data_IF_957091406295
#
_entry.id   IF_957091406295
#
_cell.length_a   1.000
_cell.length_b   1.000
_cell.length_c   1.000
_cell.angle_alpha   90.00
_cell.angle_beta   90.00
_cell.angle_gamma   90.00
#
_symmetry.space_group_name_H-M   'P 1'
#
loop_
_entity.id
_entity.type
_entity.pdbx_description
1 polymer ?
#
# COMPACT_ATOMS: atom_id res chain seq x y z
N UNK A 1 -10.80 4.59 8.45
CA UNK A 1 -9.37 3.76 8.91
C UNK A 1 -8.66 5.62 8.34
N UNK A 2 -7.94 6.33 8.71
CA UNK A 2 -7.10 7.49 8.39
C UNK A 2 -6.04 7.29 8.24
N UNK A 3 -5.46 7.83 7.25
CA UNK A 3 -3.88 7.77 7.08
C UNK A 3 -2.69 7.58 8.53
N UNK A 4 -3.38 8.60 9.80
CA UNK A 4 -2.06 8.21 10.72
C UNK A 4 -2.66 6.82 11.48
N UNK A 5 -3.37 6.51 10.88
CA UNK A 5 -3.96 5.06 11.87
C UNK A 5 -3.48 3.95 10.78
N UNK A 6 -3.49 4.05 9.99
CA UNK A 6 -2.75 3.29 8.68
C UNK A 6 -0.45 3.46 9.20
N UNK A 7 -0.94 4.66 9.16
CA UNK A 7 1.34 4.76 9.60
C UNK A 7 1.34 4.56 11.20
N UNK A 8 0.69 4.35 11.86
CA UNK A 8 0.61 3.84 13.19
C UNK A 8 1.58 2.60 13.25
N UNK A 9 1.52 1.69 12.50
CA UNK A 9 2.12 0.63 12.59
C UNK A 9 3.81 0.34 11.59
N UNK A 10 3.92 1.62 11.07
CA UNK A 10 5.46 1.73 11.07
C UNK A 10 6.65 1.40 12.26
N UNK A 11 7.59 1.33 12.25
CA UNK A 11 8.52 1.37 12.87
C UNK A 11 9.64 2.94 13.21
N UNK A 12 9.28 3.67 14.30
CA UNK A 12 10.10 4.39 14.21
C UNK A 12 11.10 4.48 13.71
N UNK A 13 12.07 3.23 14.16
CA UNK A 13 13.46 3.27 13.88
C UNK A 13 13.68 3.14 12.32
N UNK A 14 13.11 2.54 11.24
CA UNK A 14 12.63 2.13 10.29
C UNK A 14 12.22 3.49 9.15
N UNK A 15 11.52 4.82 9.85
CA UNK A 15 11.30 5.75 9.65
C UNK A 15 12.87 7.08 9.43
N UNK A 16 13.21 6.88 10.54
CA UNK A 16 14.55 7.40 10.92
C UNK A 16 15.49 6.61 9.82
N UNK A 17 15.42 5.66 9.00
CA UNK A 17 16.56 5.12 8.79
C UNK A 17 16.55 5.47 6.37
N UNK A 18 15.15 6.29 6.35
CA UNK A 18 14.79 6.83 4.94
C UNK A 18 14.23 8.17 5.14
N UNK A 19 14.64 8.75 3.96
CA UNK A 19 13.94 9.95 3.79
C UNK A 19 12.34 9.96 4.00
N UNK A 20 12.27 10.59 5.74
CA UNK A 20 10.98 10.92 5.98
C UNK A 20 10.13 11.44 5.77
N UNK A 21 10.49 12.56 4.87
CA UNK A 21 9.38 12.80 3.28
C UNK A 21 8.71 12.35 2.76
N UNK A 22 8.59 11.12 3.05
CA UNK A 22 7.68 10.04 1.95
C UNK A 22 6.19 9.75 2.56
N UNK A 23 6.49 9.98 3.87
CA UNK A 23 5.50 10.18 5.61
C UNK A 23 4.46 11.37 5.34
N UNK A 24 5.22 12.30 5.22
CA UNK A 24 4.69 13.64 5.83
C UNK A 24 4.05 14.66 5.03
N UNK A 25 3.79 14.31 3.71
CA UNK A 25 3.19 14.65 2.57
C UNK A 25 2.61 14.17 1.34
N UNK A 26 3.06 12.66 1.17
CA UNK A 26 3.25 12.08 -0.09
C UNK A 26 2.15 10.84 -0.11
N UNK A 27 1.59 10.37 1.13
CA UNK A 27 0.89 9.59 1.20
C UNK A 27 -0.67 10.37 1.18
N UNK A 28 -1.73 10.42 0.20
CA UNK A 28 -3.07 11.26 -0.15
C UNK A 28 -3.96 10.60 1.38
N UNK A 29 -4.42 11.92 1.54
CA UNK A 29 -6.00 11.26 2.54
C UNK A 29 -6.89 10.79 1.42
N UNK A 30 -7.34 9.53 2.31
CA UNK A 30 -8.93 8.77 1.32
C UNK A 30 -9.78 9.81 1.17
N UNK A 31 -10.17 10.59 0.26
CA UNK A 31 -11.21 11.25 -0.40
C UNK A 31 -12.06 10.70 -1.28
N UNK A 32 -13.62 10.73 -1.37
CA UNK A 32 -14.68 10.16 -1.92
C UNK A 32 -14.08 10.15 -3.32
N UNK A 33 -13.21 11.13 -4.10
CA UNK A 33 -13.40 11.40 -5.55
C UNK A 33 -12.11 10.26 -5.79
N UNK A 34 -10.84 9.69 -4.55
CA UNK A 34 -10.01 8.78 -5.31
C UNK A 34 -10.96 7.44 -4.99
N UNK A 35 -12.09 6.79 -4.32
CA UNK A 35 -12.81 5.95 -4.19
C UNK A 35 -13.55 5.89 -5.43
N UNK A 36 -14.30 6.82 -6.20
CA UNK A 36 -15.23 6.93 -7.25
C UNK A 36 -14.43 6.50 -8.48
N UNK A 37 -13.12 7.36 -8.49
CA UNK A 37 -12.10 6.90 -9.18
C UNK A 37 -11.51 5.79 -9.44
N UNK A 38 -11.30 5.00 -8.77
CA UNK A 38 -10.83 3.80 -8.39
C UNK A 38 -11.62 2.88 -9.17
N UNK A 39 -12.88 2.76 -8.06
CA UNK A 39 -14.44 1.94 -8.42
C UNK A 39 -14.83 2.07 -10.19
N UNK A 40 -14.29 3.37 -10.73
CA UNK A 40 -14.87 3.42 -12.31
C UNK A 40 -13.90 2.82 -13.02
N UNK A 41 -12.30 2.66 -12.46
CA UNK A 41 -11.37 2.35 -13.30
C UNK A 41 -11.20 0.49 -13.26
N UNK A 42 -11.77 0.38 -12.29
CA UNK A 42 -11.43 -1.00 -11.75
C UNK A 42 -12.83 -1.62 -12.26
N UNK A 43 -13.41 -1.11 -12.20
CA UNK A 43 -15.13 -1.82 -12.21
C UNK A 43 -15.80 -2.22 -10.54
N UNK A 44 -14.72 -2.23 -9.70
CA UNK A 44 -15.04 -2.89 -8.42
C UNK A 44 -15.75 -1.88 -7.47
N UNK A 45 -16.65 -2.57 -6.41
CA UNK A 45 -17.86 -1.48 -5.93
C UNK A 45 -16.75 -1.56 -4.63
N UNK A 46 -16.53 -0.37 -3.80
CA UNK A 46 -16.37 0.25 -2.44
C UNK A 46 -17.35 -0.62 -1.58
N UNK A 47 -16.87 -0.77 -0.12
CA UNK A 47 -17.19 -1.32 0.69
C UNK A 47 -16.90 -0.68 1.86
N UNK A 48 -17.84 -0.16 2.72
CA UNK A 48 -17.12 0.30 3.91
C UNK A 48 -17.02 -0.87 4.94
N UNK A 49 -16.12 -1.36 5.96
CA UNK A 49 -14.93 -2.42 6.30
C UNK A 49 -15.99 -2.48 7.62
N UNK A 50 -17.00 -2.19 7.74
CA UNK A 50 -18.30 -2.35 8.77
C UNK A 50 -19.50 -2.89 8.38
N UNK A 51 -19.67 -4.20 8.17
CA UNK A 51 -20.82 -4.90 8.22
C UNK A 51 -20.71 -6.45 9.05
N UNK A 52 -21.08 -6.40 10.17
CA UNK A 52 -20.80 -8.07 10.86
C UNK A 52 -21.93 -8.68 10.76
N UNK A 53 -22.96 -7.99 9.90
CA UNK A 53 -24.32 -8.50 10.21
C UNK A 53 -25.00 -9.14 8.59
N UNK A 54 -24.19 -8.42 7.15
CA UNK A 54 -24.09 -8.75 6.00
C UNK A 54 -23.91 -9.78 5.63
N UNK A 55 -24.25 -10.79 4.93
CA UNK A 55 -23.88 -12.15 3.96
C UNK A 55 -22.52 -12.15 3.94
N UNK A 56 -21.93 -12.90 4.16
CA UNK A 56 -20.17 -13.24 4.27
C UNK A 56 -19.47 -12.47 3.23
N UNK A 57 -18.93 -11.43 3.72
CA UNK A 57 -17.89 -10.14 2.91
C UNK A 57 -16.94 -10.98 2.78
N UNK A 58 -16.57 -11.73 1.45
CA UNK A 58 -15.31 -12.41 1.30
C UNK A 58 -14.01 -11.20 1.17
N UNK A 59 -14.61 -10.09 0.84
CA UNK A 59 -13.78 -8.96 0.46
C UNK A 59 -12.10 -8.88 0.98
N UNK A 60 -12.28 -9.53 2.49
CA UNK A 60 -10.89 -9.49 2.90
C UNK A 60 -10.24 -11.25 3.04
N UNK A 61 -10.67 -12.30 2.74
CA UNK A 61 -10.59 -13.59 2.67
C UNK A 61 -9.44 -13.55 1.90
N UNK A 62 -8.15 -14.02 2.41
CA UNK A 62 -6.34 -14.38 1.75
C UNK A 62 -7.02 -15.62 0.84
N UNK A 63 -7.73 -16.24 1.00
CA UNK A 63 -8.18 -17.32 0.25
C UNK A 63 -8.81 -17.56 -1.21
N UNK A 64 -9.44 -16.40 -1.18
CA UNK A 64 -9.68 -16.05 -2.60
C UNK A 64 -8.99 -15.66 -3.27
N UNK A 65 -8.59 -15.65 -4.92
CA UNK A 65 -8.10 -15.50 -5.97
C UNK A 65 -7.92 -14.08 -6.32
N UNK A 66 -7.23 -12.79 -6.36
CA UNK A 66 -7.75 -11.26 -7.23
C UNK A 66 -8.77 -10.82 -7.83
N UNK A 67 -8.79 -11.82 -8.73
CA UNK A 67 -9.26 -12.05 -9.99
C UNK A 67 -11.37 -12.26 -9.70
N UNK A 68 -11.27 -12.69 -8.37
CA UNK A 68 -13.00 -12.94 -7.88
C UNK A 68 -13.29 -12.31 -6.51
N UNK A 69 -12.04 -10.85 -5.95
CA UNK A 69 -12.67 -9.68 -5.30
C UNK A 69 -13.07 -8.58 -6.23
N UNK A 70 -14.24 -8.34 -5.74
CA UNK A 70 -15.40 -7.41 -6.78
C UNK A 70 -15.49 -6.37 -5.88
N UNK A 71 -14.77 -6.51 -4.79
CA UNK A 71 -15.23 -5.60 -3.91
C UNK A 71 -13.61 -4.61 -3.30
N UNK A 72 -13.70 -3.67 -2.63
CA UNK A 72 -12.49 -3.38 -2.21
C UNK A 72 -12.91 -1.88 -1.08
N UNK A 73 -11.73 -1.84 -0.20
CA UNK A 73 -11.61 -1.46 1.11
C UNK A 73 -11.36 0.23 1.12
N UNK A 74 -11.23 0.95 2.27
CA UNK A 74 -10.63 1.92 3.00
C UNK A 74 -9.40 1.43 2.90
N UNK A 75 -9.01 0.32 3.60
CA UNK A 75 -7.63 -0.09 3.27
C UNK A 75 -6.66 -0.56 2.65
N UNK A 76 -7.34 -1.04 1.31
CA UNK A 76 -6.93 -1.59 -0.08
C UNK A 76 -6.46 -0.61 -1.00
N UNK A 77 -7.31 0.56 -0.72
CA UNK A 77 -6.52 2.06 -1.69
C UNK A 77 -5.42 2.64 -0.18
N UNK A 78 -5.03 2.34 0.66
CA UNK A 78 -4.07 2.78 1.44
C UNK A 78 -2.82 1.65 0.77
N UNK A 79 -3.53 0.57 0.87
CA UNK A 79 -2.01 -0.41 0.49
C UNK A 79 -1.61 -0.28 -1.12
N UNK A 80 -2.48 0.18 -1.59
CA UNK A 80 -2.35 0.35 -3.17
C UNK A 80 -1.16 1.88 -3.21
N UNK A 81 -2.08 2.85 -2.40
CA UNK A 81 -1.00 4.06 -2.46
C UNK A 81 0.36 4.14 -1.97
N UNK A 82 0.43 3.34 -0.78
CA UNK A 82 1.39 2.80 -0.63
C UNK A 82 2.86 2.35 -1.39
N UNK A 83 1.95 1.46 -2.31
CA UNK A 83 3.07 0.81 -3.60
C UNK A 83 3.52 1.82 -4.47
N UNK A 84 2.36 2.61 -4.89
CA UNK A 84 2.48 3.85 -5.60
C UNK A 84 4.08 4.83 -4.75
N UNK A 85 4.11 5.19 -3.92
CA UNK A 85 4.75 6.13 -3.37
C UNK A 85 6.39 5.23 -3.26
N UNK A 86 6.49 3.98 -3.36
CA UNK A 86 7.24 3.08 -3.09
C UNK A 86 8.24 2.80 -5.06
N UNK A 87 7.16 3.38 -5.46
CA UNK A 87 7.41 3.40 -7.36
C UNK A 87 8.50 4.02 -7.57
N UNK A 88 9.43 3.84 -8.33
CA UNK A 88 10.66 4.62 -8.94
C UNK A 88 10.14 6.03 -9.42
N UNK A 89 8.96 5.49 -10.96
CA UNK A 89 9.05 6.93 -11.11
C UNK A 89 7.58 7.43 -10.77
N UNK A 90 7.26 7.18 -9.47
CA UNK A 90 6.44 7.97 -8.96
C UNK A 90 7.59 9.12 -7.86
N UNK A 91 8.73 8.39 -7.34
CA UNK A 91 9.51 9.13 -6.71
C UNK A 91 10.29 10.29 -7.24
N UNK A 92 10.42 9.55 -8.68
CA UNK A 92 11.49 10.85 -9.46
C UNK A 92 10.64 11.99 -9.94
N UNK A 93 9.30 12.04 -9.46
CA UNK A 93 8.68 13.23 -9.90
C UNK A 93 8.41 14.16 -9.01
N UNK A 94 8.19 15.85 -9.76
CA UNK A 94 8.63 16.45 -8.45
C UNK A 94 7.20 16.65 -7.09
N UNK A 95 7.61 17.06 -5.90
CA UNK A 95 6.84 17.14 -4.84
C UNK A 95 5.23 18.06 -5.33
N UNK A 96 5.17 18.81 -5.76
CA UNK A 96 4.15 19.96 -6.22
C UNK A 96 3.01 19.13 -7.10
N UNK A 97 3.62 18.46 -8.04
CA UNK A 97 3.12 17.95 -9.17
C UNK A 97 2.10 16.59 -8.71
N UNK A 98 2.80 16.22 -7.91
CA UNK A 98 2.79 14.70 -6.91
C UNK A 98 1.62 15.07 -6.21
N UNK A 99 0.72 15.83 -5.45
CA UNK A 99 -0.11 16.21 -4.91
C UNK A 99 -1.48 16.59 -5.37
N UNK A 100 -0.88 16.88 -7.00
CA UNK A 100 -2.85 17.21 -7.68
C UNK A 100 -2.57 15.85 -8.50
N UNK A 101 -1.59 15.18 -8.95
CA UNK A 101 -1.30 14.12 -10.31
C UNK A 101 -1.34 12.80 -9.25
N UNK A 102 -2.00 12.49 -8.27
CA UNK A 102 -2.19 10.98 -7.92
C UNK A 102 -2.20 10.05 -9.17
N UNK A 103 -1.35 8.57 -9.81
CA UNK A 103 -1.85 8.22 -10.53
C UNK A 103 -3.00 7.23 -9.93
N UNK A 104 -3.42 6.65 -10.52
CA UNK A 104 -4.96 5.79 -10.48
C UNK A 104 -4.82 4.38 -11.20
N UNK A 105 -4.70 3.47 -10.73
CA UNK A 105 -4.67 1.86 -11.14
C UNK A 105 -5.35 2.14 -12.70
N UNK A 106 -5.15 0.81 -13.70
CA UNK A 106 -5.16 1.22 -14.95
C UNK A 106 -6.68 0.58 -15.09
N UNK A 107 -6.43 -0.54 -14.24
CA UNK A 107 -7.72 -2.06 -14.12
C UNK A 107 -7.57 -2.65 -12.99
N UNK A 108 -8.51 -3.42 -13.10
CA UNK A 108 -8.71 -4.10 -11.80
C UNK A 108 -7.42 -4.93 -10.95
N UNK A 109 -6.66 -5.68 -11.98
CA UNK A 109 -5.64 -6.31 -11.80
C UNK A 109 -4.28 -5.57 -11.61
N UNK A 110 -4.13 -4.37 -11.87
CA UNK A 110 -2.91 -3.83 -11.28
C UNK A 110 -3.30 -3.06 -10.21
N UNK A 111 -4.62 -2.70 -10.28
CA UNK A 111 -5.13 -2.20 -8.41
C UNK A 111 -4.99 -3.15 -7.47
N UNK A 112 -4.95 -4.34 -7.86
CA UNK A 112 -4.91 -5.57 -6.48
C UNK A 112 -3.42 -6.13 -6.42
N UNK A 113 -2.86 -5.92 -7.40
CA UNK A 113 -1.12 -6.78 -7.76
C UNK A 113 -0.33 -5.24 -6.75
N UNK A 114 -1.30 -4.26 -7.05
CA UNK A 114 -0.02 -2.82 -6.58
C UNK A 114 -0.81 -2.92 -4.94
N UNK A 115 -1.97 -3.13 -4.62
CA UNK A 115 -2.15 -3.35 -3.06
C UNK A 115 -1.66 -4.49 -2.22
N UNK A 116 -1.49 -5.09 -3.11
CA UNK A 116 -0.72 -6.96 -2.41
C UNK A 116 0.84 -6.23 -1.78
N UNK A 117 1.75 -5.40 -3.37
CA UNK A 117 2.57 -5.36 -2.81
C UNK A 117 2.87 -3.84 -1.70
N UNK A 118 2.53 -2.99 -1.48
CA UNK A 118 2.22 -1.98 -0.57
C UNK A 118 1.78 -2.52 0.76
N UNK A 119 0.85 -3.29 0.59
CA UNK A 119 0.62 -3.92 2.02
C UNK A 119 1.88 -4.99 2.14
N UNK A 120 2.57 -5.78 1.45
CA UNK A 120 3.86 -6.05 2.16
C UNK A 120 5.02 -5.46 2.46
N UNK A 121 5.22 -4.09 1.94
CA UNK A 121 6.34 -3.41 1.95
C UNK A 121 5.85 -2.79 3.72
N UNK A 122 4.32 -2.76 3.67
CA UNK A 122 4.02 -2.11 4.96
C UNK A 122 4.22 -3.08 5.99
N UNK A 123 4.26 -4.26 5.99
CA UNK A 123 4.38 -5.50 6.92
C UNK A 123 5.80 -5.64 7.12
N UNK A 124 6.85 -5.39 6.28
CA UNK A 124 7.94 -5.38 6.31
C UNK A 124 8.79 -4.38 7.47
N UNK A 125 7.86 -3.04 6.80
CA UNK A 125 8.48 -1.68 7.47
C UNK A 125 7.60 -1.50 8.61
N UNK A 126 7.33 -2.68 9.52
CA UNK A 126 6.52 -2.61 10.94
C UNK A 126 7.82 -3.48 11.79
N UNK A 127 8.84 -4.21 10.96
CA UNK A 127 9.11 -4.92 11.74
C UNK A 127 8.70 -6.26 12.62
N UNK A 128 7.84 -6.00 12.14
CA UNK A 128 6.77 -6.88 13.41
C UNK A 128 6.81 -8.89 12.88
N UNK A 129 7.17 -8.79 11.52
CA UNK A 129 7.16 -10.18 11.14
C UNK A 129 8.87 -10.45 10.64
N UNK A 130 9.92 -9.66 11.22
CA UNK A 130 11.04 -10.12 10.74
C UNK A 130 11.39 -11.20 11.73
N UNK A 131 10.72 -11.75 12.52
CA UNK A 131 10.69 -12.55 13.54
C UNK A 131 10.92 -14.04 13.37
N UNK A 132 12.71 -14.40 13.36
CA UNK A 132 12.33 -15.92 13.94
C UNK A 132 13.61 -16.44 13.95
N UNK A 133 14.82 -15.57 13.56
CA UNK A 133 16.16 -16.04 13.55
C UNK A 133 16.69 -15.27 14.83
N UNK A 134 16.72 -16.03 15.96
CA UNK A 134 17.23 -15.61 17.18
C UNK A 134 18.69 -14.68 17.58
N UNK A 135 18.93 -14.22 16.17
CA UNK A 135 20.68 -14.09 16.43
C UNK A 135 21.20 -12.38 15.47
N UNK A 136 19.32 -11.77 14.92
CA UNK A 136 19.59 -10.75 14.20
C UNK A 136 19.47 -9.49 15.50
N UNK A 137 20.67 -8.63 15.24
CA UNK A 137 20.64 -6.90 15.64
C UNK A 137 19.27 -6.37 15.21
N UNK A 138 19.21 -5.29 15.46
CA UNK A 138 17.74 -4.06 15.38
C UNK A 138 18.63 -3.68 14.09
N UNK A 139 19.59 -3.11 13.35
CA UNK A 139 20.51 -2.72 13.02
C UNK A 139 19.87 -3.22 11.80
N UNK A 140 20.65 -4.91 11.96
CA UNK A 140 19.93 -5.91 10.74
C UNK A 140 19.03 -6.37 9.98
N UNK A 141 17.68 -6.26 10.82
CA UNK A 141 16.54 -6.10 10.71
C UNK A 141 16.01 -5.09 9.97
N UNK A 142 16.65 -3.65 10.24
CA UNK A 142 16.51 -2.25 9.49
C UNK A 142 17.04 -2.67 8.04
N UNK A 143 18.10 -2.77 7.72
CA UNK A 143 19.30 -3.66 6.76
C UNK A 143 18.55 -4.34 5.55
N UNK A 144 18.07 -5.66 6.80
CA UNK A 144 16.89 -6.56 5.74
C UNK A 144 16.16 -5.79 4.92
N UNK A 145 15.07 -5.10 5.94
CA UNK A 145 13.96 -4.67 5.79
C UNK A 145 13.65 -3.43 4.09
N UNK A 146 14.80 -2.53 4.09
CA UNK A 146 15.70 -1.73 3.20
C UNK A 146 15.73 -2.83 1.81
N UNK A 147 16.82 -4.32 2.12
CA UNK A 147 16.96 -4.93 0.85
C UNK A 147 14.96 -5.87 0.50
N UNK A 148 14.57 -6.20 1.16
CA UNK A 148 13.41 -6.69 1.25
C UNK A 148 12.05 -5.53 0.22
N UNK A 149 12.56 -4.17 0.76
CA UNK A 149 11.92 -3.09 0.20
C UNK A 149 12.06 -2.88 -1.79
N UNK A 150 13.31 -2.82 -1.61
CA UNK A 150 14.23 -2.76 -3.16
C UNK A 150 13.70 -3.77 -3.71
N UNK A 151 13.05 -4.75 -3.40
CA UNK A 151 13.00 -6.10 -4.47
C UNK A 151 11.20 -6.39 -4.93
N UNK A 152 10.58 -5.46 -3.95
CA UNK A 152 9.05 -5.00 -4.15
C UNK A 152 9.07 -4.18 -4.89
N UNK A 153 9.82 -2.98 -4.61
CA UNK A 153 9.79 -1.66 -5.66
C UNK A 153 10.27 -2.05 -7.08
N UNK A 154 11.46 -3.40 -7.22
CA UNK A 154 11.51 -3.31 -8.76
C UNK A 154 10.17 -4.04 -9.63
N UNK A 155 9.63 -5.00 -8.70
CA UNK A 155 7.99 -5.41 -8.92
C UNK A 155 7.26 -4.69 -9.31
N UNK A 156 6.98 -3.76 -8.59
CA UNK A 156 5.82 -2.46 -8.66
C UNK A 156 6.37 -1.59 -10.09
N UNK A 157 7.28 -1.24 -10.49
CA UNK A 157 7.71 -0.37 -11.58
C UNK A 157 7.82 -1.49 -13.00
N UNK A 158 7.62 -2.62 -12.32
CA UNK A 158 7.20 -3.35 -13.53
C UNK A 158 5.57 -3.63 -14.42
N UNK A 159 5.34 -3.66 -12.75
CA UNK A 159 3.44 -3.00 -13.12
C UNK A 159 3.27 -1.59 -13.82
N UNK A 160 3.05 -1.60 -15.29
CA UNK A 160 2.20 -0.87 -15.49
C UNK A 160 1.10 -0.03 -14.78
N UNK A 161 0.94 1.01 -14.25
CA UNK A 161 0.13 1.98 -13.98
C UNK A 161 0.10 3.48 -15.14
N UNK A 162 -1.00 3.58 -15.32
CA UNK A 162 -1.28 4.95 -16.57
C UNK A 162 -1.81 6.10 -15.96
#
# INVERSE_FOLDING_TARGET
MTLDQYLSGISSAYKLSIEPELYDTRIPNLTQEMIDKIAHKTGLHFILAKDPEGNVCMANNKEVRLEFREAFTSIDILDYAYAILHSSTFRSTNKESLKKNFPYPKNEESFWKLAELGSQIKKIHSLENLKAEEFITYQQKITLALLETDKLIKRIDEIKHE
#
